data_IF_585485667171
#
_entry.id   IF_585485667171
#
_cell.length_a   1.000
_cell.length_b   1.000
_cell.length_c   1.000
_cell.angle_alpha   90.00
_cell.angle_beta   90.00
_cell.angle_gamma   90.00
#
_symmetry.space_group_name_H-M   'P 1'
#
loop_
_entity.id
_entity.type
_entity.pdbx_description
1 polymer ?
#
# COMPACT_ATOMS: atom_id res chain seq x y z
N UNK A 1 -12.62 -5.45 8.46
CA UNK A 1 -12.38 -4.42 7.83
C UNK A 1 -10.61 -4.64 7.88
N UNK A 2 -10.45 -5.25 6.24
CA UNK A 2 -8.94 -5.59 6.56
C UNK A 2 -8.32 -4.25 5.50
N UNK A 3 -7.26 -3.96 5.47
CA UNK A 3 -6.60 -2.70 4.55
C UNK A 3 -5.22 -3.92 3.69
N UNK A 4 -5.17 -3.71 2.70
CA UNK A 4 -3.84 -4.37 2.13
C UNK A 4 -3.47 -3.04 1.54
N UNK A 5 -1.82 -3.55 1.75
CA UNK A 5 -0.92 -3.00 1.12
C UNK A 5 -0.33 -3.17 -0.03
N UNK A 6 0.01 -2.83 -1.15
CA UNK A 6 0.00 -3.01 -2.16
C UNK A 6 1.20 -1.72 -3.18
N UNK A 7 1.86 -2.43 -3.70
CA UNK A 7 3.33 -1.51 -3.82
C UNK A 7 3.23 -1.61 -5.77
N UNK A 8 3.92 -0.94 -6.63
CA UNK A 8 4.05 -1.01 -8.22
C UNK A 8 4.84 -1.29 -8.79
N UNK A 9 4.63 -2.36 -9.46
CA UNK A 9 5.76 -3.09 -10.29
C UNK A 9 6.46 -2.18 -11.15
N UNK A 10 7.37 -2.58 -12.11
CA UNK A 10 7.93 -2.00 -13.24
C UNK A 10 7.16 -1.56 -14.61
N UNK A 11 6.28 -2.97 -14.69
CA UNK A 11 5.50 -2.85 -15.43
C UNK A 11 4.23 -2.00 -15.00
N UNK A 12 3.49 -1.71 -14.03
CA UNK A 12 2.95 -0.24 -13.68
C UNK A 12 1.79 -1.44 -12.82
N UNK A 13 2.03 -2.73 -12.69
CA UNK A 13 0.93 -3.82 -11.82
C UNK A 13 0.87 -3.68 -10.42
N UNK A 14 0.22 -4.05 -9.50
CA UNK A 14 -0.37 -3.77 -8.26
C UNK A 14 0.50 -5.01 -7.74
N UNK A 15 0.95 -5.42 -6.56
CA UNK A 15 0.89 -6.60 -6.16
C UNK A 15 1.15 -6.23 -4.64
N UNK A 16 0.51 -7.32 -3.73
CA UNK A 16 -0.08 -7.35 -2.89
C UNK A 16 1.29 -7.85 -1.66
N UNK A 17 1.61 -6.79 -0.64
CA UNK A 17 2.86 -6.88 0.09
C UNK A 17 2.30 -7.21 1.69
N UNK A 18 1.06 -6.68 2.25
CA UNK A 18 1.13 -7.52 3.35
C UNK A 18 -0.77 -6.82 3.38
N UNK A 19 -1.27 -7.22 4.44
CA UNK A 19 -2.46 -6.89 5.11
C UNK A 19 -2.73 -6.63 6.20
N UNK A 20 -3.47 -5.72 6.77
CA UNK A 20 -3.49 -5.37 8.09
C UNK A 20 -5.41 -4.86 8.52
N UNK A 21 -5.10 -4.77 9.60
CA UNK A 21 -6.75 -4.32 10.20
C UNK A 21 -6.38 -2.76 10.91
N UNK A 22 -5.70 -2.39 10.88
CA UNK A 22 -5.58 -0.83 11.27
C UNK A 22 -5.13 -0.13 10.40
N UNK A 23 -5.65 0.88 9.65
CA UNK A 23 -5.50 2.26 8.96
C UNK A 23 -4.26 2.78 9.16
N UNK A 24 -4.12 3.44 10.66
CA UNK A 24 -2.92 4.22 10.54
C UNK A 24 -1.30 3.22 10.55
N UNK A 25 -1.74 2.08 10.97
CA UNK A 25 -0.21 1.52 11.37
C UNK A 25 -0.26 0.76 9.63
N UNK A 26 -1.39 0.49 8.86
CA UNK A 26 -1.12 0.21 7.22
C UNK A 26 -0.48 1.26 6.83
N UNK A 27 -1.07 2.86 6.90
CA UNK A 27 -0.33 3.71 6.64
C UNK A 27 1.17 4.15 6.78
N UNK A 28 1.44 4.20 7.88
CA UNK A 28 2.94 4.02 8.37
C UNK A 28 4.07 3.08 7.50
N UNK A 29 3.36 1.95 7.46
CA UNK A 29 4.37 0.84 7.05
C UNK A 29 4.53 1.11 5.51
N UNK A 30 3.28 1.61 4.76
CA UNK A 30 3.52 1.81 3.31
C UNK A 30 4.31 3.44 3.41
N UNK A 31 4.13 4.28 3.68
CA UNK A 31 5.19 5.64 3.77
C UNK A 31 6.64 4.97 3.71
N UNK A 32 6.89 4.30 5.02
CA UNK A 32 8.47 3.55 5.53
C UNK A 32 8.75 3.08 4.24
N UNK A 33 8.08 2.11 3.28
CA UNK A 33 8.40 1.68 2.32
C UNK A 33 8.49 1.88 1.14
N UNK A 34 7.83 3.19 0.94
CA UNK A 34 7.79 3.62 -0.13
C UNK A 34 9.38 4.94 -0.05
N UNK A 35 9.14 5.11 1.00
CA UNK A 35 10.98 5.93 0.96
C UNK A 35 11.81 4.95 1.25
N UNK A 36 11.94 3.70 1.30
CA UNK A 36 12.73 3.29 1.46
C UNK A 36 13.46 2.24 0.11
N UNK A 37 12.20 1.72 -0.42
CA UNK A 37 12.35 1.24 -1.78
C UNK A 37 12.13 1.98 -3.14
N UNK A 38 11.90 3.16 -3.01
CA UNK A 38 11.75 4.58 -4.00
C UNK A 38 10.37 3.53 -5.06
N UNK A 39 9.93 3.34 -4.30
CA UNK A 39 8.37 2.55 -5.20
C UNK A 39 6.79 3.39 -4.77
N UNK A 40 6.09 3.14 -5.20
CA UNK A 40 4.65 3.75 -5.03
C UNK A 40 4.21 2.92 -4.24
N UNK A 41 3.27 2.96 -3.51
CA UNK A 41 2.59 2.00 -2.58
C UNK A 41 0.98 2.67 -2.71
N UNK A 42 0.62 1.91 -2.17
CA UNK A 42 -1.22 2.23 -2.28
C UNK A 42 -1.87 1.12 -1.47
N UNK A 43 -3.10 1.91 -0.22
CA UNK A 43 -3.62 1.38 0.97
C UNK A 43 -5.16 0.88 0.13
N UNK A 44 -5.90 -0.63 -0.01
CA UNK A 44 -6.96 -0.26 -0.71
C UNK A 44 -7.66 -1.69 0.58
N UNK A 45 -9.22 -1.42 0.41
CA UNK A 45 -10.09 -2.21 1.59
C UNK A 45 -9.80 -3.40 1.32
N UNK A 46 -11.01 -4.37 1.87
CA UNK A 46 -11.61 -5.58 1.58
C UNK A 46 -12.36 -5.58 0.29
N UNK A 47 -12.68 -4.52 -0.35
CA UNK A 47 -13.55 -4.15 -1.29
C UNK A 47 -12.52 -3.68 -2.95
N UNK A 48 -11.59 -3.91 -2.55
CA UNK A 48 -10.29 -3.48 -3.89
C UNK A 48 -10.26 -1.83 -3.91
N UNK A 49 -11.37 -1.01 -2.78
CA UNK A 49 -11.47 0.40 -3.31
C UNK A 49 -9.65 0.96 -2.74
N UNK A 50 -9.77 2.03 -3.62
CA UNK A 50 -8.23 2.78 -3.20
C UNK A 50 -8.59 3.81 -1.87
N UNK A 51 -7.88 3.54 -0.68
CA UNK A 51 -8.14 4.43 0.37
C UNK A 51 -6.88 5.47 0.33
N UNK A 52 -5.49 5.03 0.04
CA UNK A 52 -4.47 6.14 -0.15
C UNK A 52 -3.28 5.33 -0.78
N UNK A 53 -3.05 6.75 -1.77
CA UNK A 53 -1.82 6.42 -2.31
C UNK A 53 -0.54 7.00 -2.06
N UNK A 54 0.77 6.33 -1.89
CA UNK A 54 1.81 6.83 -1.44
C UNK A 54 3.05 6.83 -2.33
N UNK A 55 3.58 8.40 -2.72
CA UNK A 55 4.23 7.92 -3.77
C UNK A 55 5.78 7.88 -2.97
N UNK A 56 7.11 8.07 -3.29
CA UNK A 56 8.27 7.81 -2.63
C UNK A 56 8.78 8.93 -2.34
#
# INVERSE_FOLDING_TARGET
>A
MSIQIEWQDQNGNWKNFQTKQNQADAYRVALRLAQSTGKCHRLVDDEGRLMDLLEP
#
